data_IF_967281326944
#
_entry.id   IF_967281326944
#
_cell.length_a   1.000
_cell.length_b   1.000
_cell.length_c   1.000
_cell.angle_alpha   90.00
_cell.angle_beta   90.00
_cell.angle_gamma   90.00
#
_symmetry.space_group_name_H-M   'P 1'
#
loop_
_entity.id
_entity.type
_entity.pdbx_description
1 polymer ?
#
# COMPACT_ATOMS: atom_id res chain seq x y z
N UNK A 1 40.20 -40.66 -32.95
CA UNK A 1 40.72 -41.20 -34.72
C UNK A 1 38.87 -41.76 -34.56
N UNK A 2 38.33 -41.09 -35.11
CA UNK A 2 37.90 -40.00 -36.15
C UNK A 2 36.97 -40.96 -37.38
N UNK A 3 36.46 -39.95 -37.79
CA UNK A 3 35.10 -39.88 -38.82
C UNK A 3 33.94 -41.03 -38.92
N UNK A 4 32.70 -40.28 -39.66
CA UNK A 4 32.21 -39.00 -40.01
C UNK A 4 30.75 -39.75 -40.78
N UNK A 5 30.21 -39.28 -40.90
CA UNK A 5 28.88 -38.64 -42.04
C UNK A 5 27.92 -39.97 -42.28
N UNK A 6 26.60 -40.58 -42.17
CA UNK A 6 25.67 -39.36 -42.73
C UNK A 6 23.97 -39.60 -43.70
N UNK A 7 23.50 -38.61 -42.91
CA UNK A 7 22.05 -38.76 -44.13
C UNK A 7 20.53 -39.46 -43.12
N UNK A 8 19.56 -39.23 -43.33
CA UNK A 8 18.51 -38.35 -43.92
C UNK A 8 17.68 -38.47 -44.28
N UNK A 9 16.23 -38.04 -43.97
CA UNK A 9 14.57 -38.14 -43.97
C UNK A 9 14.00 -38.34 -43.02
N UNK A 10 12.62 -37.15 -42.90
CA UNK A 10 12.22 -36.43 -43.86
C UNK A 10 10.69 -35.60 -42.79
N UNK A 11 11.22 -34.32 -42.92
CA UNK A 11 10.41 -33.46 -43.44
C UNK A 11 8.91 -33.84 -43.00
N UNK A 12 7.78 -32.22 -42.35
CA UNK A 12 6.64 -31.92 -42.46
C UNK A 12 6.03 -31.62 -41.34
N UNK A 13 5.53 -30.62 -40.58
CA UNK A 13 4.18 -30.00 -40.34
C UNK A 13 4.76 -28.49 -40.27
N UNK A 14 3.98 -27.53 -41.07
CA UNK A 14 4.18 -26.45 -40.79
C UNK A 14 2.47 -26.67 -40.47
N UNK A 15 2.05 -25.42 -39.11
CA UNK A 15 0.88 -25.50 -39.06
C UNK A 15 0.58 -24.38 -38.30
N UNK A 16 -0.02 -22.97 -38.57
CA UNK A 16 -0.99 -22.08 -38.00
C UNK A 16 -0.78 -21.18 -36.63
N UNK A 17 -0.11 -19.86 -36.78
CA UNK A 17 -0.54 -18.83 -36.01
C UNK A 17 -1.77 -18.56 -35.46
N UNK A 18 -2.65 -18.99 -35.12
CA UNK A 18 -3.98 -18.34 -34.61
C UNK A 18 -4.34 -17.45 -33.97
N UNK A 19 -4.28 -16.37 -35.11
CA UNK A 19 -4.50 -14.69 -34.52
C UNK A 19 -5.64 -14.67 -33.76
N UNK A 20 -6.16 -14.57 -32.36
CA UNK A 20 -7.29 -14.65 -31.51
C UNK A 20 -8.08 -13.07 -31.88
N UNK A 21 -8.27 -12.60 -32.89
CA UNK A 21 -9.61 -11.02 -33.21
C UNK A 21 -10.02 -11.57 -31.73
N UNK A 22 -9.97 -10.50 -30.33
CA UNK A 22 -11.08 -10.09 -29.41
C UNK A 22 -11.65 -8.95 -30.15
N UNK A 23 -12.69 -9.07 -30.52
CA UNK A 23 -13.73 -7.90 -30.43
C UNK A 23 -14.18 -7.03 -29.37
N UNK A 24 -13.56 -5.68 -29.61
CA UNK A 24 -13.98 -4.41 -28.48
C UNK A 24 -15.38 -4.57 -28.52
N UNK A 25 -16.27 -4.82 -27.99
CA UNK A 25 -17.74 -4.12 -28.00
C UNK A 25 -17.62 -2.97 -26.74
N UNK A 26 -17.41 -1.86 -26.86
CA UNK A 26 -17.62 -0.88 -26.23
C UNK A 26 -18.72 0.08 -27.10
N UNK A 27 -20.23 -0.76 -26.14
CA UNK A 27 -21.17 0.35 -26.24
C UNK A 27 -20.67 2.05 -25.93
N UNK A 28 -20.81 2.77 -26.93
CA UNK A 28 -21.04 4.34 -26.85
C UNK A 28 -22.44 4.67 -26.58
N UNK A 29 -22.14 4.90 -24.96
CA UNK A 29 -23.26 5.92 -24.20
C UNK A 29 -22.99 7.51 -25.06
N UNK A 30 -23.66 8.04 -25.84
CA UNK A 30 -23.56 9.56 -25.92
C UNK A 30 -24.85 10.19 -25.43
N UNK A 31 -24.35 11.36 -24.48
CA UNK A 31 -25.59 12.02 -24.10
C UNK A 31 -25.55 13.08 -25.23
N UNK A 32 -26.92 13.07 -25.34
CA UNK A 32 -27.65 13.80 -26.49
C UNK A 32 -28.03 15.10 -25.62
N UNK A 33 -27.35 16.71 -25.98
CA UNK A 33 -27.96 17.86 -25.29
C UNK A 33 -28.54 18.41 -26.68
N UNK A 34 -29.87 18.89 -26.57
CA UNK A 34 -30.74 19.44 -27.19
C UNK A 34 -30.80 20.77 -26.94
N UNK A 35 -30.09 21.50 -27.46
CA UNK A 35 -30.12 23.52 -27.20
C UNK A 35 -31.16 24.07 -27.81
N UNK A 36 -32.28 24.46 -27.62
CA UNK A 36 -33.24 25.28 -28.22
C UNK A 36 -32.88 26.37 -27.79
N UNK A 37 -33.05 27.60 -28.25
CA UNK A 37 -32.76 28.66 -28.25
C UNK A 37 -34.58 28.67 -28.62
N UNK A 38 -35.04 29.70 -27.55
CA UNK A 38 -35.93 31.39 -28.22
C UNK A 38 -36.89 31.73 -27.41
N UNK A 39 -36.55 33.42 -27.33
CA UNK A 39 -37.40 34.19 -27.53
C UNK A 39 -38.16 34.82 -26.12
N UNK A 40 -37.50 35.89 -25.88
CA UNK A 40 -38.22 36.42 -24.75
C UNK A 40 -39.52 37.50 -25.19
N UNK A 41 -40.07 37.97 -23.91
CA UNK A 41 -41.08 39.00 -23.98
C UNK A 41 -41.06 39.92 -22.95
N UNK A 42 -40.53 41.36 -22.53
CA UNK A 42 -41.07 42.71 -21.77
C UNK A 42 -41.46 42.20 -20.02
N UNK A 43 -41.03 42.92 -19.54
CA UNK A 43 -41.68 43.72 -18.24
C UNK A 43 -43.08 44.64 -18.00
N UNK A 44 -43.40 45.18 -17.74
CA UNK A 44 -43.34 45.48 -15.92
C UNK A 44 -44.49 45.39 -15.14
N UNK A 45 -44.23 45.43 -13.63
CA UNK A 45 -45.69 45.18 -12.82
C UNK A 45 -44.53 46.05 -11.38
N UNK A 46 -44.60 46.84 -11.15
CA UNK A 46 -44.86 47.42 -9.89
C UNK A 46 -45.17 46.98 -8.44
N UNK A 47 -44.76 46.46 -7.67
CA UNK A 47 -45.29 46.69 -6.33
C UNK A 47 -43.76 46.84 -5.15
N UNK A 48 -44.55 48.39 -4.69
CA UNK A 48 -44.46 49.20 -3.43
C UNK A 48 -44.19 48.39 -2.05
N UNK A 49 -43.15 48.88 -1.67
CA UNK A 49 -42.28 49.04 -0.35
C UNK A 49 -43.72 48.76 0.86
N UNK A 50 -42.97 47.78 1.61
CA UNK A 50 -43.53 47.85 3.14
C UNK A 50 -42.30 47.21 3.46
N UNK A 51 -42.28 48.04 4.79
CA UNK A 51 -41.04 47.89 6.12
C UNK A 51 -41.18 47.22 7.13
N UNK A 52 -40.81 45.71 6.90
CA UNK A 52 -41.54 44.71 7.88
C UNK A 52 -40.35 44.23 8.37
N UNK A 53 -39.65 44.63 9.54
CA UNK A 53 -38.85 44.18 10.14
C UNK A 53 -38.37 42.31 9.88
N UNK A 54 -37.00 42.19 9.36
CA UNK A 54 -36.01 41.18 9.36
C UNK A 54 -35.10 41.37 10.63
N UNK A 55 -35.20 40.90 11.60
CA UNK A 55 -34.34 40.34 12.62
C UNK A 55 -33.15 39.39 12.04
N UNK A 56 -32.26 39.93 12.04
CA UNK A 56 -31.08 39.24 11.70
C UNK A 56 -30.86 38.16 12.88
N UNK A 57 -31.43 37.17 11.81
CA UNK A 57 -31.35 35.98 12.15
C UNK A 57 -29.53 35.53 12.16
N UNK A 58 -28.96 35.41 13.33
CA UNK A 58 -27.30 35.22 13.52
C UNK A 58 -27.89 33.45 12.87
N UNK A 59 -26.61 33.37 12.36
CA UNK A 59 -26.82 31.56 11.86
C UNK A 59 -26.15 31.16 12.83
N UNK A 60 -26.99 30.19 13.01
CA UNK A 60 -26.79 29.22 14.52
C UNK A 60 -25.32 28.04 13.94
N UNK A 61 -24.17 28.16 14.96
CA UNK A 61 -23.91 27.14 14.76
C UNK A 61 -23.84 26.27 14.33
N UNK A 62 -23.24 24.91 12.93
CA UNK A 62 -23.43 23.96 12.75
C UNK A 62 -24.05 23.43 13.61
N UNK A 63 -24.61 22.54 13.94
CA UNK A 63 -25.31 21.37 14.41
C UNK A 63 -24.15 20.21 14.68
N UNK A 64 -23.31 19.84 15.64
CA UNK A 64 -23.11 18.75 16.08
C UNK A 64 -23.64 17.79 15.52
N UNK A 65 -23.25 16.93 14.71
CA UNK A 65 -23.36 16.05 14.11
C UNK A 65 -23.98 14.95 15.51
N UNK A 66 -25.05 14.54 15.44
CA UNK A 66 -25.60 13.39 16.49
C UNK A 66 -24.73 12.50 17.13
N UNK A 67 -24.54 12.23 18.59
CA UNK A 67 -23.52 11.15 18.91
C UNK A 67 -23.52 10.08 18.29
N UNK A 68 -22.60 9.76 17.99
CA UNK A 68 -21.98 8.32 17.74
C UNK A 68 -22.62 7.33 18.37
N UNK A 69 -23.71 7.23 19.41
CA UNK A 69 -24.13 6.09 20.29
C UNK A 69 -24.31 4.91 19.56
N UNK A 70 -23.52 4.09 19.52
CA UNK A 70 -23.62 2.39 18.89
C UNK A 70 -22.24 2.41 17.67
N UNK A 71 -21.44 3.17 17.87
CA UNK A 71 -20.51 2.88 16.91
C UNK A 71 -18.88 2.47 17.61
N UNK A 72 -18.81 1.22 17.31
CA UNK A 72 -17.66 0.48 18.02
C UNK A 72 -16.72 1.35 18.56
N UNK A 73 -16.28 1.09 19.75
CA UNK A 73 -15.33 2.05 20.37
C UNK A 73 -14.00 1.48 19.92
N UNK A 74 -13.11 2.65 19.75
CA UNK A 74 -11.65 2.55 19.33
C UNK A 74 -11.15 2.09 19.73
N UNK A 75 -10.24 1.16 18.96
CA UNK A 75 -9.55 0.20 20.09
C UNK A 75 -7.89 0.76 20.49
N UNK A 76 -7.68 0.19 21.93
CA UNK A 76 -6.87 1.14 22.70
C UNK A 76 -5.34 1.25 21.63
N UNK A 77 -4.55 2.05 21.98
CA UNK A 77 -3.04 1.63 21.36
C UNK A 77 -2.17 0.52 21.86
N UNK A 78 -2.49 0.36 23.03
CA UNK A 78 -2.00 -1.07 23.58
C UNK A 78 -2.43 -2.37 23.03
N UNK A 79 -3.68 -2.47 22.56
CA UNK A 79 -4.17 -3.53 21.70
C UNK A 79 -3.79 -2.88 20.02
N UNK A 80 -3.59 -1.53 19.60
CA UNK A 80 -3.38 -1.63 17.87
C UNK A 80 -1.72 -2.79 18.05
N UNK A 81 -0.77 -1.40 19.17
CA UNK A 81 0.74 -2.53 19.23
C UNK A 81 0.81 -3.67 19.41
N UNK A 82 -0.40 -4.58 19.86
CA UNK A 82 0.02 -5.95 19.97
C UNK A 82 -0.44 -6.61 19.00
N UNK A 83 -1.37 -5.83 18.11
CA UNK A 83 -1.18 -6.57 16.23
C UNK A 83 -0.28 -6.57 15.57
N UNK A 84 0.15 -5.14 15.86
CA UNK A 84 1.52 -4.72 15.34
C UNK A 84 2.87 -5.44 15.85
N UNK A 85 3.32 -6.02 16.89
CA UNK A 85 4.02 -6.27 17.06
C UNK A 85 4.52 -7.94 16.36
N UNK A 86 2.69 -8.54 16.53
CA UNK A 86 2.25 -10.02 16.41
C UNK A 86 2.62 -10.18 15.12
N UNK A 87 2.72 -9.18 14.18
CA UNK A 87 3.03 -9.15 13.18
C UNK A 87 4.16 -9.05 12.17
N UNK A 88 5.21 -8.55 13.44
CA UNK A 88 6.95 -8.65 12.92
C UNK A 88 7.44 -10.26 13.68
N UNK A 89 6.83 -10.42 14.51
CA UNK A 89 6.92 -12.02 15.43
C UNK A 89 6.63 -12.96 13.98
N UNK A 90 5.25 -12.56 13.38
CA UNK A 90 4.91 -13.65 12.60
C UNK A 90 6.11 -13.89 11.13
N UNK A 91 6.42 -12.54 10.89
CA UNK A 91 7.26 -12.49 10.22
C UNK A 91 8.42 -13.20 10.27
N UNK A 92 9.25 -12.35 11.26
CA UNK A 92 10.32 -13.09 11.80
C UNK A 92 10.61 -14.43 12.00
N UNK A 93 9.36 -15.25 12.44
CA UNK A 93 9.65 -16.58 13.05
C UNK A 93 9.65 -17.45 11.38
N UNK A 94 8.72 -16.94 10.33
CA UNK A 94 8.51 -17.37 9.32
C UNK A 94 9.67 -17.25 8.43
N UNK A 95 10.48 -16.26 8.64
CA UNK A 95 12.05 -16.47 7.99
C UNK A 95 12.65 -17.14 8.08
N UNK A 96 13.01 -17.33 9.61
CA UNK A 96 13.97 -18.08 10.36
C UNK A 96 13.28 -19.52 10.30
N UNK A 97 12.41 -20.23 10.09
CA UNK A 97 11.68 -21.02 9.91
C UNK A 97 11.88 -22.13 8.35
N UNK A 98 12.29 -21.06 7.38
CA UNK A 98 11.79 -21.25 5.75
C UNK A 98 13.08 -21.21 4.88
N UNK A 99 14.11 -20.00 5.76
CA UNK A 99 15.20 -19.63 4.66
C UNK A 99 16.58 -19.87 5.36
N UNK A 100 17.57 -20.03 4.33
CA UNK A 100 19.05 -20.65 5.01
C UNK A 100 19.67 -19.64 4.72
N UNK A 101 20.89 -19.67 6.03
CA UNK A 101 22.29 -18.72 6.28
C UNK A 101 23.18 -19.19 5.16
N UNK A 102 22.94 -20.41 5.03
CA UNK A 102 24.25 -21.08 4.05
C UNK A 102 24.50 -20.53 2.85
N UNK A 103 26.16 -20.25 2.69
CA UNK A 103 25.95 -20.00 1.29
C UNK A 103 25.37 -20.13 0.07
N UNK A 104 24.75 -19.89 -0.48
CA UNK A 104 23.59 -20.35 -1.74
C UNK A 104 24.50 -18.83 -2.46
N UNK A 105 25.50 -19.73 -3.81
CA UNK A 105 25.84 -19.17 -4.91
C UNK A 105 24.53 -19.36 -6.40
N UNK A 106 23.81 -18.77 -5.92
CA UNK A 106 22.22 -18.74 -6.71
C UNK A 106 22.08 -17.77 -7.46
N UNK A 107 22.44 -17.73 -8.55
CA UNK A 107 22.14 -16.81 -9.11
C UNK A 107 20.87 -16.16 -9.84
N UNK A 108 20.45 -14.93 -9.26
CA UNK A 108 19.59 -14.36 -8.98
C UNK A 108 19.31 -13.22 -10.03
N UNK A 109 18.24 -12.92 -10.99
CA UNK A 109 18.09 -12.02 -11.82
C UNK A 109 17.93 -10.99 -11.41
N UNK A 110 18.34 -9.76 -11.76
CA UNK A 110 18.31 -8.26 -11.12
C UNK A 110 16.58 -8.20 -11.03
N UNK A 111 16.07 -8.60 -12.17
CA UNK A 111 14.11 -8.37 -12.44
C UNK A 111 13.56 -9.22 -11.70
N UNK A 112 13.92 -9.92 -10.65
CA UNK A 112 13.42 -11.22 -9.72
C UNK A 112 13.79 -9.76 -8.33
N UNK A 113 15.06 -9.32 -8.05
CA UNK A 113 15.51 -8.48 -6.99
C UNK A 113 14.19 -7.16 -7.03
N UNK A 114 14.36 -6.79 -8.15
CA UNK A 114 13.78 -5.23 -8.49
C UNK A 114 12.28 -5.39 -8.00
N UNK A 115 11.82 -6.67 -8.32
CA UNK A 115 9.94 -6.84 -8.30
C UNK A 115 9.72 -7.30 -7.41
N UNK A 116 10.62 -8.03 -6.54
CA UNK A 116 10.56 -8.36 -4.92
C UNK A 116 11.20 -7.28 -4.06
N UNK A 117 11.73 -6.37 -4.62
CA UNK A 117 12.20 -5.01 -3.47
C UNK A 117 11.41 -3.36 -4.11
N UNK A 118 9.97 -4.06 -4.47
CA UNK A 118 9.81 -2.70 -5.35
C UNK A 118 9.04 -1.85 -3.99
N UNK A 119 9.73 -0.28 -4.32
CA UNK A 119 9.52 0.61 -3.06
C UNK A 119 10.20 0.05 -2.14
N UNK A 120 11.54 -0.33 -1.99
CA UNK A 120 12.30 -0.42 -0.70
C UNK A 120 13.53 0.45 -1.74
N UNK A 121 14.22 1.99 -0.37
CA UNK A 121 14.40 2.92 -1.21
C UNK A 121 16.04 2.28 -1.16
N UNK A 122 16.17 1.34 -1.54
CA UNK A 122 18.04 0.50 -1.42
C UNK A 122 18.41 0.02 -3.21
N UNK A 123 19.77 0.55 -3.40
CA UNK A 123 19.91 0.33 -4.82
C UNK A 123 20.01 -1.69 -4.77
N UNK A 124 19.60 -1.78 -5.85
CA UNK A 124 19.53 -3.28 -6.05
C UNK A 124 20.96 -4.22 -5.57
N UNK A 125 21.62 -3.77 -6.37
CA UNK A 125 23.48 -3.87 -6.25
C UNK A 125 23.50 -4.05 -4.71
N UNK A 126 22.93 -3.15 -3.80
CA UNK A 126 23.14 -3.24 -2.22
C UNK A 126 22.08 -4.33 -2.02
N UNK A 127 21.03 -4.71 -2.11
CA UNK A 127 19.88 -5.60 -1.57
C UNK A 127 20.87 -6.77 -2.08
N UNK A 128 21.56 -7.20 -3.75
CA UNK A 128 21.73 -8.24 -3.80
C UNK A 128 23.33 -8.30 -3.09
N UNK A 129 23.76 -7.67 -2.38
CA UNK A 129 24.74 -7.72 -1.43
C UNK A 129 24.62 -8.37 -0.11
N UNK A 130 23.58 -7.74 0.36
CA UNK A 130 23.39 -8.17 1.71
C UNK A 130 22.07 -9.09 1.62
N UNK A 131 21.44 -9.91 0.35
CA UNK A 131 20.91 -11.42 0.27
C UNK A 131 22.06 -12.46 0.07
N UNK A 132 23.31 -11.62 -0.41
CA UNK A 132 24.46 -12.51 -0.55
C UNK A 132 25.33 -13.05 0.65
N UNK A 133 25.13 -12.30 1.57
CA UNK A 133 25.98 -12.45 2.50
C UNK A 133 24.87 -12.72 3.83
N UNK A 134 25.31 -13.91 4.93
CA UNK A 134 24.86 -14.76 5.51
C UNK A 134 24.41 -14.27 6.80
N UNK A 135 25.06 -13.17 7.30
CA UNK A 135 24.59 -12.79 8.32
C UNK A 135 23.92 -11.62 8.41
N UNK A 136 23.17 -11.25 6.89
CA UNK A 136 22.35 -9.89 6.45
C UNK A 136 21.34 -10.83 5.73
N UNK A 137 21.30 -11.79 5.13
CA UNK A 137 19.87 -12.56 4.33
C UNK A 137 18.79 -12.62 4.92
N UNK A 138 19.09 -12.79 6.12
CA UNK A 138 17.44 -13.31 6.89
C UNK A 138 16.66 -12.03 6.81
N UNK A 139 17.50 -10.95 7.86
CA UNK A 139 17.31 -9.41 8.33
C UNK A 139 16.53 -9.09 6.67
N UNK A 140 17.44 -9.13 5.32
CA UNK A 140 17.20 -8.48 4.54
C UNK A 140 15.49 -8.94 3.57
N UNK A 141 15.51 -10.38 3.94
CA UNK A 141 14.24 -11.20 3.36
C UNK A 141 13.10 -11.07 3.95
N UNK A 142 13.18 -10.78 5.37
CA UNK A 142 12.55 -10.43 6.45
C UNK A 142 11.82 -8.83 5.95
N UNK A 143 13.15 -7.73 5.41
CA UNK A 143 12.67 -6.24 5.07
C UNK A 143 11.49 -6.73 3.93
N UNK A 144 12.04 -7.62 3.11
CA UNK A 144 10.94 -7.83 1.91
C UNK A 144 9.82 -7.95 2.23
N UNK A 145 9.47 -8.95 2.73
CA UNK A 145 8.29 -9.34 2.95
C UNK A 145 7.64 -8.09 3.91
N UNK A 146 8.07 -8.03 5.13
CA UNK A 146 7.73 -6.69 5.81
C UNK A 146 7.02 -5.17 5.07
N UNK A 147 8.03 -5.15 3.83
CA UNK A 147 7.71 -3.84 2.90
C UNK A 147 6.47 -4.31 2.29
N UNK A 148 6.79 -5.59 1.86
CA UNK A 148 5.41 -5.99 1.28
C UNK A 148 3.98 -6.07 1.65
N UNK A 149 3.85 -6.69 3.01
CA UNK A 149 3.38 -6.59 4.01
C UNK A 149 2.40 -4.94 3.93
N UNK A 150 3.39 -3.90 4.70
CA UNK A 150 2.97 -2.61 5.61
C UNK A 150 3.09 -1.99 4.32
N UNK A 151 3.11 -1.67 2.99
CA UNK A 151 2.73 -1.16 1.93
C UNK A 151 1.78 -1.56 1.44
N UNK A 152 0.58 -2.52 1.96
CA UNK A 152 -0.58 -2.68 1.47
C UNK A 152 -1.50 -2.62 2.30
N UNK A 153 -0.80 -2.46 3.52
CA UNK A 153 -2.19 -2.40 4.75
C UNK A 153 -2.42 -0.67 4.80
N UNK A 154 -1.70 0.43 4.39
CA UNK A 154 -2.66 1.47 4.50
C UNK A 154 -3.09 2.20 3.33
N UNK A 155 -4.64 2.86 3.83
CA UNK A 155 -5.20 3.66 2.82
C UNK A 155 -4.64 4.98 2.49
N UNK A 156 -4.16 5.57 2.65
CA UNK A 156 -3.28 6.70 2.50
C UNK A 156 -1.90 6.72 1.89
N UNK A 157 -1.39 5.57 1.46
CA UNK A 157 -0.35 5.06 0.57
C UNK A 157 -1.03 5.18 -0.72
N UNK A 158 -2.78 5.19 -0.76
CA UNK A 158 -3.49 5.05 -2.46
C UNK A 158 -2.82 6.07 -3.01
N UNK A 159 -2.05 6.37 -3.52
CA UNK A 159 -1.18 7.77 -4.13
C UNK A 159 -0.58 7.65 -5.21
N UNK A 160 0.11 6.46 -5.46
CA UNK A 160 1.32 5.70 -6.99
C UNK A 160 1.64 4.73 -7.62
N UNK A 161 1.26 3.95 -6.82
CA UNK A 161 0.55 2.27 -7.40
C UNK A 161 -0.82 2.07 -7.66
N UNK A 162 -1.76 2.45 -7.87
CA UNK A 162 -3.18 2.57 -7.37
C UNK A 162 -3.97 1.50 -8.46
N UNK A 163 -3.78 0.44 -7.87
CA UNK A 163 -4.29 -0.95 -8.61
C UNK A 163 -5.31 -0.99 -7.04
N UNK A 164 -6.43 -1.49 -7.14
CA UNK A 164 -7.29 -2.31 -5.91
C UNK A 164 -6.93 -3.82 -5.57
N UNK A 165 -6.01 -3.94 -6.96
CA UNK A 165 -4.85 -5.63 -6.44
C UNK A 165 -4.05 -5.61 -5.54
N UNK A 166 -3.22 -4.38 -4.87
CA UNK A 166 -2.35 -4.09 -4.66
C UNK A 166 -2.78 -3.20 -2.74
N UNK A 167 -3.54 -3.92 -2.39
CA UNK A 167 -4.04 -3.54 -1.14
C UNK A 167 -4.57 -4.89 -0.49
N UNK A 168 -4.54 -4.64 0.86
CA UNK A 168 -4.97 -5.98 1.31
C UNK A 168 -6.12 -5.15 2.47
N UNK A 169 -6.60 -3.87 1.71
CA UNK A 169 -8.14 -3.67 2.68
C UNK A 169 -9.11 -4.39 1.46
N UNK A 170 -10.57 -4.67 1.73
CA UNK A 170 -11.52 -4.96 1.02
C UNK A 170 -11.27 -4.06 -0.65
N UNK A 171 -11.45 -4.70 -1.85
CA UNK A 171 -11.69 -3.87 -2.86
C UNK A 171 -12.75 -2.62 -3.13
N UNK A 172 -13.83 -3.36 -2.64
CA UNK A 172 -14.92 -2.16 -2.13
C UNK A 172 -14.70 -0.97 -1.43
N UNK A 173 -14.09 -1.38 -0.91
CA UNK A 173 -13.97 0.01 0.34
C UNK A 173 -12.45 0.77 -0.30
N UNK A 174 -11.54 0.62 -0.68
CA UNK A 174 -10.86 1.00 -2.03
C UNK A 174 -11.45 1.84 -2.69
N UNK A 175 -11.86 0.97 -3.30
CA UNK A 175 -12.88 1.81 -4.62
C UNK A 175 -13.65 2.78 -4.27
N UNK A 176 -14.84 3.07 -3.00
CA UNK A 176 -14.99 3.84 -2.38
C UNK A 176 -14.46 4.78 -1.89
N UNK A 177 -13.20 4.74 -0.98
CA UNK A 177 -12.48 5.66 -0.89
C UNK A 177 -11.84 6.15 -1.51
N UNK A 178 -11.36 5.67 -3.25
CA UNK A 178 -10.79 6.49 -4.21
C UNK A 178 -11.86 7.76 -5.00
N UNK A 179 -13.04 7.27 -4.64
CA UNK A 179 -14.44 7.93 -4.91
C UNK A 179 -13.90 9.37 -4.26
N UNK A 180 -13.77 9.58 -2.95
CA UNK A 180 -13.58 10.99 -2.36
C UNK A 180 -12.95 11.69 -2.70
N UNK A 181 -11.96 11.23 -3.79
CA UNK A 181 -10.99 11.86 -4.11
C UNK A 181 -10.70 12.23 -5.25
N UNK A 182 -12.10 12.39 -6.18
CA UNK A 182 -12.50 12.31 -7.92
C UNK A 182 -12.14 13.74 -7.78
N UNK A 183 -10.81 13.60 -8.79
CA UNK A 183 -10.42 14.91 -9.99
C UNK A 183 -9.49 16.06 -9.66
N UNK A 184 -8.72 15.21 -7.79
CA UNK A 184 -7.52 16.21 -7.81
C UNK A 184 -6.12 15.49 -7.19
N UNK A 185 -6.02 14.34 -7.75
CA UNK A 185 -5.00 13.37 -7.52
C UNK A 185 -4.82 12.38 -5.95
N UNK A 186 -3.86 11.97 -5.31
CA UNK A 186 -4.07 11.21 -4.71
C UNK A 186 -4.66 11.89 -3.05
N UNK A 187 -4.76 11.36 -1.87
CA UNK A 187 -5.25 12.22 -1.06
C UNK A 187 -4.03 12.10 -0.03
N UNK A 188 -3.11 12.76 -0.14
CA UNK A 188 -1.50 12.86 -0.11
C UNK A 188 -1.79 13.91 1.68
N UNK A 189 -0.86 13.77 2.99
CA UNK A 189 -1.40 14.19 3.79
C UNK A 189 0.08 15.15 3.87
N UNK A 190 0.39 16.00 2.52
CA UNK A 190 1.38 16.88 2.41
C UNK A 190 1.24 18.01 3.03
N UNK A 191 2.89 19.15 2.90
CA UNK A 191 2.47 20.26 3.96
C UNK A 191 2.15 21.70 3.17
N UNK A 192 1.93 21.65 1.94
CA UNK A 192 1.29 22.67 1.39
C UNK A 192 0.02 22.56 0.54
N UNK A 193 -0.98 21.72 0.34
CA UNK A 193 -2.11 21.21 -0.03
C UNK A 193 -3.24 21.31 0.96
N UNK A 194 -4.06 22.32 0.60
CA UNK A 194 -5.55 22.73 0.99
C UNK A 194 -6.42 21.44 0.93
N UNK A 195 -5.84 20.43 1.71
CA UNK A 195 -6.84 19.36 0.89
C UNK A 195 -8.48 18.97 1.09
N UNK A 196 -8.86 18.92 0.00
CA UNK A 196 -10.55 19.31 -0.11
C UNK A 196 -10.93 18.32 0.79
N UNK A 197 -10.48 17.36 1.28
CA UNK A 197 -11.38 16.56 1.86
C UNK A 197 -11.39 16.71 3.24
N UNK A 198 -12.43 16.55 3.77
CA UNK A 198 -12.91 16.33 5.44
C UNK A 198 -12.37 15.24 5.91
N UNK A 199 -11.25 14.86 6.56
CA UNK A 199 -10.76 14.11 7.49
C UNK A 199 -11.64 13.92 8.26
N UNK A 200 -12.84 14.31 9.04
CA UNK A 200 -13.26 14.36 10.05
C UNK A 200 -14.19 13.40 9.56
N UNK A 201 -14.96 13.84 8.64
CA UNK A 201 -16.54 13.12 7.77
C UNK A 201 -15.54 12.04 7.36
N UNK A 202 -14.60 11.73 6.98
CA UNK A 202 -13.93 10.16 6.22
C UNK A 202 -13.21 9.69 6.98
N UNK A 203 -12.70 9.73 8.60
CA UNK A 203 -13.19 8.90 9.85
C UNK A 203 -14.28 8.90 9.91
N UNK A 204 -15.08 8.80 10.11
CA UNK A 204 -16.29 8.99 10.35
C UNK A 204 -16.67 7.99 9.32
N UNK A 205 -16.89 7.66 8.78
CA UNK A 205 -16.83 7.16 7.07
C UNK A 205 -16.32 5.85 7.38
N UNK A 206 -15.10 5.62 7.61
CA UNK A 206 -14.08 4.29 7.93
C UNK A 206 -14.46 3.50 9.12
N UNK A 207 -14.91 4.62 10.07
CA UNK A 207 -15.93 3.74 11.21
C UNK A 207 -17.02 2.66 11.23
N UNK A 208 -17.98 3.54 10.28
CA UNK A 208 -18.68 3.05 10.18
C UNK A 208 -19.00 1.93 8.88
N UNK A 209 -18.44 2.13 7.62
CA UNK A 209 -17.58 1.22 6.95
C UNK A 209 -17.27 -0.33 7.69
N UNK A 210 -16.45 -0.03 8.88
CA UNK A 210 -15.45 -1.16 9.32
C UNK A 210 -16.84 -2.22 10.31
N UNK A 211 -17.87 -1.38 11.14
CA UNK A 211 -18.94 -1.92 11.76
C UNK A 211 -19.95 -2.71 10.96
N UNK A 212 -20.40 -1.72 10.16
CA UNK A 212 -20.95 -2.50 8.69
C UNK A 212 -20.34 -3.89 8.39
N UNK A 213 -19.46 -3.66 7.60
CA UNK A 213 -18.61 -5.16 7.32
C UNK A 213 -17.90 -5.98 7.91
N UNK A 214 -18.00 -5.73 9.60
CA UNK A 214 -17.11 -6.83 10.44
C UNK A 214 -17.42 -7.95 10.32
N UNK A 215 -18.77 -8.23 10.44
CA UNK A 215 -19.09 -9.61 9.86
C UNK A 215 -18.39 -10.55 8.37
N UNK A 216 -18.09 -9.94 7.54
CA UNK A 216 -17.65 -10.11 6.41
C UNK A 216 -15.96 -10.42 6.70
N UNK A 217 -15.31 -9.20 7.59
CA UNK A 217 -13.93 -8.75 7.05
C UNK A 217 -13.51 -9.47 8.17
N UNK A 218 -14.23 -9.72 9.54
CA UNK A 218 -13.35 -10.04 10.86
C UNK A 218 -13.64 -11.54 11.43
N UNK A 219 -15.04 -11.68 11.30
CA UNK A 219 -15.39 -13.02 12.00
C UNK A 219 -15.68 -14.21 11.04
N UNK A 220 -15.74 -13.45 9.31
CA UNK A 220 -16.17 -14.71 8.54
C UNK A 220 -14.50 -14.54 7.33
N UNK A 221 -13.76 -14.10 8.26
CA UNK A 221 -12.25 -13.72 7.39
C UNK A 221 -11.61 -14.70 6.56
N UNK A 222 -11.27 -14.13 5.36
CA UNK A 222 -10.89 -15.08 4.45
C UNK A 222 -11.29 -16.37 4.06
N UNK A 223 -13.25 -16.33 3.75
CA UNK A 223 -13.67 -17.37 3.63
C UNK A 223 -13.71 -17.01 1.78
N UNK A 224 -14.11 -18.04 1.18
CA UNK A 224 -14.41 -18.09 -0.18
C UNK A 224 -14.89 -16.94 -0.67
N UNK A 225 -15.81 -15.96 -0.50
CA UNK A 225 -15.74 -14.88 -0.82
C UNK A 225 -15.59 -13.71 0.29
N UNK A 226 -14.36 -13.95 0.66
CA UNK A 226 -13.64 -12.38 1.15
C UNK A 226 -12.95 -11.90 -0.05
N UNK A 227 -12.97 -10.99 -0.95
CA UNK A 227 -12.45 -10.21 -1.91
C UNK A 227 -10.76 -9.81 -1.41
N UNK A 228 -10.44 -10.20 -0.21
CA UNK A 228 -8.80 -9.75 -0.38
C UNK A 228 -7.98 -10.99 -0.54
N UNK A 229 -8.61 -12.13 -0.75
CA UNK A 229 -7.98 -13.20 -0.76
C UNK A 229 -7.40 -13.35 -2.37
N UNK A 230 -7.61 -12.90 -3.21
CA UNK A 230 -6.96 -12.72 -4.30
C UNK A 230 -5.74 -11.80 -4.29
N UNK A 231 -6.15 -10.74 -3.50
CA UNK A 231 -4.80 -9.82 -2.91
C UNK A 231 -3.73 -10.87 -2.80
N UNK A 232 -4.19 -11.37 -1.41
CA UNK A 232 -3.18 -11.96 -0.77
C UNK A 232 -2.35 -12.99 -1.88
N UNK A 233 -2.94 -13.92 -2.57
CA UNK A 233 -2.55 -14.74 -3.66
C UNK A 233 -1.57 -13.65 -4.55
N UNK A 234 -1.77 -12.55 -5.12
CA UNK A 234 -0.91 -11.85 -5.89
C UNK A 234 0.25 -11.30 -4.93
N UNK A 235 -0.25 -10.50 -4.01
CA UNK A 235 1.30 -10.50 -2.94
C UNK A 235 2.23 -11.86 -2.98
N UNK A 236 1.63 -13.24 -2.83
CA UNK A 236 2.28 -13.89 -2.83
C UNK A 236 3.33 -14.37 -3.68
N UNK A 237 2.36 -14.39 -4.88
CA UNK A 237 2.89 -14.44 -6.07
C UNK A 237 4.13 -13.42 -6.91
N UNK A 238 4.00 -12.46 -6.14
CA UNK A 238 5.16 -11.80 -6.04
C UNK A 238 6.37 -11.63 -5.33
N UNK A 239 6.25 -11.79 -4.03
CA UNK A 239 7.80 -12.20 -3.49
C UNK A 239 7.70 -13.43 -3.86
N UNK A 240 7.01 -14.88 -4.18
CA UNK A 240 7.85 -16.20 -3.96
C UNK A 240 9.01 -16.32 -4.80
N UNK A 241 9.21 -15.46 -6.40
CA UNK A 241 10.27 -15.80 -7.25
C UNK A 241 11.85 -15.40 -6.34
N UNK A 242 11.83 -14.32 -5.52
CA UNK A 242 13.09 -13.70 -4.60
C UNK A 242 12.95 -14.95 -3.44
N UNK A 243 11.79 -14.76 -2.96
CA UNK A 243 12.01 -15.98 -1.37
C UNK A 243 12.57 -17.21 -1.64
N UNK A 244 11.58 -17.74 -2.91
CA UNK A 244 12.30 -19.34 -3.09
C UNK A 244 13.69 -19.62 -3.38
N UNK A 245 14.26 -18.91 -3.90
CA UNK A 245 15.60 -18.75 -4.32
C UNK A 245 16.88 -19.04 -3.36
N UNK A 246 16.18 -18.85 -1.56
CA UNK A 246 16.93 -18.77 -0.73
C UNK A 246 16.34 -19.86 0.66
N UNK A 247 15.06 -20.53 -0.23
CA UNK A 247 14.91 -21.68 0.63
C UNK A 247 15.26 -22.73 1.14
N UNK A 248 15.41 -23.17 2.53
CA UNK A 248 16.24 -24.31 3.21
C UNK A 248 16.37 -25.68 1.90
N UNK A 249 14.89 -25.96 1.28
CA UNK A 249 14.61 -27.03 0.52
C UNK A 249 13.72 -26.84 -0.78
N UNK A 250 14.37 -26.01 -1.62
CA UNK A 250 13.44 -25.70 -3.26
C UNK A 250 13.04 -26.59 -3.70
N UNK A 251 13.49 -28.24 -3.37
CA UNK A 251 13.06 -29.29 -4.13
C UNK A 251 12.69 -30.08 -3.98
N UNK A 252 12.35 -30.45 -2.40
CA UNK A 252 11.48 -30.86 -1.82
C UNK A 252 9.63 -30.25 -2.12
N UNK A 253 9.08 -30.45 -3.14
CA UNK A 253 7.55 -30.41 -2.69
C UNK A 253 6.95 -29.35 -1.73
N UNK A 254 6.75 -30.72 -0.49
CA UNK A 254 6.45 -30.74 0.50
C UNK A 254 6.54 -29.93 1.25
N UNK A 255 8.23 -29.03 1.91
CA UNK A 255 8.85 -27.95 2.27
C UNK A 255 8.54 -26.55 1.63
N UNK A 256 7.92 -26.29 0.11
CA UNK A 256 7.99 -25.51 -0.63
C UNK A 256 6.49 -25.30 -0.01
N UNK A 257 5.63 -26.55 -0.17
CA UNK A 257 4.01 -25.88 0.30
C UNK A 257 3.50 -25.67 1.66
N UNK A 258 4.26 -26.04 2.62
CA UNK A 258 4.53 -25.51 4.03
C UNK A 258 5.42 -24.24 3.71
N UNK A 259 6.22 -24.05 3.75
CA UNK A 259 6.74 -22.41 3.20
C UNK A 259 5.67 -21.45 2.50
N UNK A 260 5.23 -21.86 1.39
CA UNK A 260 3.48 -21.41 0.86
C UNK A 260 2.50 -20.61 1.92
N UNK A 261 2.15 -22.11 2.78
CA UNK A 261 0.96 -22.20 3.73
C UNK A 261 1.28 -20.54 4.65
N UNK A 262 2.98 -21.04 5.17
CA UNK A 262 3.27 -20.17 6.52
C UNK A 262 3.35 -18.58 6.10
N UNK A 263 3.70 -19.02 4.40
CA UNK A 263 3.31 -17.04 4.25
C UNK A 263 2.13 -16.36 3.97
N UNK A 264 1.04 -17.56 3.49
CA UNK A 264 0.27 -16.82 3.27
C UNK A 264 -0.64 -16.69 4.36
N UNK A 265 -0.28 -17.39 5.83
CA UNK A 265 -0.93 -17.06 7.30
C UNK A 265 -0.43 -15.52 7.47
N UNK A 266 0.69 -15.20 7.21
CA UNK A 266 1.45 -13.94 7.56
C UNK A 266 0.89 -12.77 7.00
N UNK A 267 0.80 -13.29 5.78
CA UNK A 267 -0.18 -11.89 4.55
C UNK A 267 -1.34 -12.08 4.82
N UNK A 268 -2.12 -12.93 5.42
CA UNK A 268 -3.11 -12.94 5.76
C UNK A 268 -3.66 -12.67 7.75
N UNK A 269 -2.49 -12.00 8.44
CA UNK A 269 -2.43 -11.34 8.98
C UNK A 269 -2.24 -9.69 9.26
N UNK A 270 -0.96 -9.71 8.28
CA UNK A 270 -1.79 -8.60 7.69
C UNK A 270 -2.88 -7.76 6.83
N UNK A 271 -3.27 -8.65 6.24
CA UNK A 271 -4.92 -8.15 5.65
C UNK A 271 -5.82 -7.84 7.39
N UNK A 272 -5.85 -8.46 8.21
CA UNK A 272 -6.72 -8.56 9.66
C UNK A 272 -5.97 -6.97 10.23
N UNK A 273 -4.70 -6.85 9.86
CA UNK A 273 -3.93 -5.98 10.81
C UNK A 273 -4.27 -4.41 9.38
N UNK A 274 -4.65 -4.58 8.37
CA UNK A 274 -5.01 -3.53 7.89
C UNK A 274 -6.65 -2.77 7.87
N UNK A 275 -7.60 -4.07 8.14
CA UNK A 275 -8.83 -3.67 8.33
C UNK A 275 -8.98 -3.25 9.76
N UNK A 276 -7.91 -3.73 10.32
CA UNK A 276 -8.18 -3.24 12.14
C UNK A 276 -7.36 -1.50 11.94
N UNK A 277 -6.84 -1.12 11.49
CA UNK A 277 -5.96 0.57 11.39
C UNK A 277 -7.43 1.23 10.27
N UNK A 278 -7.95 0.18 9.27
CA UNK A 278 -9.10 0.91 8.74
C UNK A 278 -9.96 1.41 9.41
N UNK A 279 -10.69 0.22 10.47
CA UNK A 279 -11.48 0.86 11.43
C UNK A 279 -11.40 1.90 12.24
N UNK A 280 -10.15 2.27 12.79
CA UNK A 280 -10.31 3.57 13.78
C UNK A 280 -10.10 4.76 13.55
N UNK A 281 -10.57 5.96 14.35
CA UNK A 281 -10.84 7.17 13.95
C UNK A 281 -9.42 7.76 13.95
N UNK A 282 -8.88 7.48 13.05
CA UNK A 282 -7.36 7.98 12.76
C UNK A 282 -6.61 7.42 12.05
N UNK A 283 -5.81 8.31 11.05
CA UNK A 283 -4.94 7.94 10.25
C UNK A 283 -3.34 7.91 10.58
N UNK A 284 -2.82 6.94 10.05
CA UNK A 284 -1.52 5.64 10.28
C UNK A 284 -1.08 6.45 8.99
N UNK A 285 0.83 5.66 9.25
CA UNK A 285 1.78 6.04 8.46
C UNK A 285 2.85 5.05 9.21
N UNK A 286 3.39 4.39 8.25
CA UNK A 286 4.88 3.68 8.53
C UNK A 286 5.96 4.93 8.52
N UNK A 287 6.80 4.62 9.53
CA UNK A 287 8.21 5.49 9.61
C UNK A 287 9.32 4.74 9.53
N UNK A 288 9.71 4.53 8.07
CA UNK A 288 11.21 4.06 7.86
C UNK A 288 12.21 4.81 7.64
N UNK A 289 11.82 6.26 8.32
CA UNK A 289 13.04 7.30 8.64
C UNK A 289 14.58 6.29 9.21
N UNK A 290 15.56 6.76 9.26
CA UNK A 290 16.46 5.81 9.90
C UNK A 290 16.75 6.88 10.82
N UNK A 291 16.79 6.70 12.11
CA UNK A 291 17.46 7.99 12.81
C UNK A 291 18.70 7.87 13.11
N UNK A 292 19.45 6.82 13.07
CA UNK A 292 20.91 6.10 13.01
C UNK A 292 21.66 7.12 12.32
N UNK A 293 20.61 6.91 10.91
CA UNK A 293 21.17 7.38 9.18
C UNK A 293 21.22 9.32 9.79
N UNK A 294 20.37 9.82 10.35
CA UNK A 294 20.12 10.99 10.51
C UNK A 294 20.81 11.66 11.69
N UNK A 295 21.36 10.68 12.44
CA UNK A 295 22.53 11.14 13.71
C UNK A 295 24.34 11.54 12.77
N UNK A 296 24.08 10.66 11.92
CA UNK A 296 25.02 10.54 10.77
C UNK A 296 25.05 12.03 9.45
N UNK A 297 24.03 12.51 9.72
CA UNK A 297 23.96 13.97 8.62
C UNK A 297 23.69 13.00 7.52
N UNK A 298 23.69 11.89 7.36
CA UNK A 298 22.98 11.22 5.53
C UNK A 298 21.50 11.29 5.20
N UNK A 299 20.77 11.74 6.18
CA UNK A 299 19.54 12.50 5.78
C UNK A 299 19.50 12.93 4.67
N UNK A 300 19.05 12.07 3.37
CA UNK A 300 18.38 12.48 2.20
C UNK A 300 17.35 12.96 2.60
N UNK A 301 17.47 15.09 1.85
CA UNK A 301 16.45 14.93 2.29
C UNK A 301 15.21 14.47 1.31
N UNK A 302 14.41 14.33 2.13
CA UNK A 302 12.98 13.63 1.61
C UNK A 302 12.89 14.21 -0.30
N UNK A 303 13.34 12.90 -0.52
CA UNK A 303 12.82 12.74 -2.25
C UNK A 303 11.36 13.04 -1.92
N UNK A 304 10.46 13.70 -1.77
CA UNK A 304 9.02 13.95 -1.91
C UNK A 304 8.85 12.84 -3.09
N UNK A 305 8.55 11.47 -2.60
CA UNK A 305 8.28 10.66 -4.13
C UNK A 305 7.26 11.58 -4.85
N UNK A 306 6.96 12.80 -4.43
CA UNK A 306 5.72 13.66 -5.75
C UNK A 306 6.24 14.40 -6.58
N UNK A 307 7.63 15.20 -6.01
CA UNK A 307 8.31 16.40 -7.45
C UNK A 307 8.33 15.27 -8.52
N UNK A 308 7.60 15.44 -9.23
CA UNK A 308 7.22 14.87 -11.24
C UNK A 308 8.08 15.41 -11.37
N UNK A 309 9.06 14.72 -11.71
CA UNK A 309 9.90 14.78 -12.87
C UNK A 309 9.16 15.64 -14.11
N UNK A 310 9.23 17.30 -14.02
CA UNK A 310 9.45 18.10 -15.33
C UNK A 310 10.38 17.56 -15.52
N UNK A 311 9.92 16.86 -16.44
CA UNK A 311 10.47 16.70 -18.59
C UNK A 311 10.93 17.83 -18.37
N UNK A 312 12.50 18.48 -18.72
CA UNK A 312 13.10 18.99 -18.94
C UNK A 312 14.72 19.32 -18.75
N UNK A 313 15.88 18.37 -19.09
CA UNK A 313 17.01 18.94 -19.27
C UNK A 313 17.99 17.49 -18.72
N UNK A 314 18.36 17.21 -20.36
CA UNK A 314 19.64 15.70 -20.43
C UNK A 314 20.75 16.58 -19.81
N UNK A 315 21.09 16.04 -18.33
CA UNK A 315 21.91 16.42 -17.75
C UNK A 315 22.61 15.28 -16.79
N UNK A 316 23.54 14.61 -16.87
CA UNK A 316 23.85 13.45 -16.11
C UNK A 316 24.21 13.80 -14.97
N UNK A 317 23.37 13.94 -13.30
CA UNK A 317 23.48 14.01 -12.49
C UNK A 317 23.59 12.44 -11.90
N UNK A 318 24.16 11.24 -11.79
CA UNK A 318 24.60 10.72 -10.92
C UNK A 318 24.12 11.01 -9.29
N UNK A 319 23.10 10.71 -9.51
CA UNK A 319 22.67 10.92 -8.59
C UNK A 319 23.14 9.57 -7.19
N UNK A 320 24.35 10.55 -6.35
CA UNK A 320 24.57 9.48 -5.48
C UNK A 320 23.85 8.54 -4.79
N UNK A 321 23.31 7.87 -4.41
CA UNK A 321 22.42 6.81 -3.92
C UNK A 321 23.55 6.85 -2.70
N UNK A 322 22.27 7.23 -1.68
CA UNK A 322 23.27 7.27 -0.30
C UNK A 322 23.51 5.82 0.35
N UNK A 323 24.58 4.96 0.36
CA UNK A 323 24.75 3.89 0.59
C UNK A 323 24.21 3.56 1.81
N UNK A 324 23.46 3.33 2.60
CA UNK A 324 23.04 2.80 3.94
C UNK A 324 23.72 1.58 4.56
N UNK A 325 24.38 1.91 5.59
CA UNK A 325 25.32 0.80 6.62
C UNK A 325 23.98 -0.24 6.65
N UNK A 326 24.56 -1.34 6.80
CA UNK A 326 23.97 -2.33 8.07
C UNK A 326 23.07 -2.03 9.22
N UNK A 327 23.58 -0.80 9.74
CA UNK A 327 23.04 -0.20 10.91
C UNK A 327 22.29 0.59 11.20
N UNK A 328 22.00 1.24 9.87
CA UNK A 328 20.89 2.31 9.14
C UNK A 328 19.75 1.71 8.33
N UNK A 329 19.74 0.59 7.89
CA UNK A 329 19.03 0.47 7.12
C UNK A 329 17.72 0.07 7.94
N UNK A 330 16.32 0.14 8.29
CA UNK A 330 15.34 -0.12 9.01
C UNK A 330 14.43 -1.54 7.93
N UNK A 331 14.23 -2.48 9.14
CA UNK A 331 13.78 -4.13 8.81
C UNK A 331 12.04 -3.90 9.02
N UNK A 332 11.88 -3.09 10.32
CA UNK A 332 10.26 -2.48 10.89
C UNK A 332 10.28 -1.39 11.30
N UNK A 333 9.50 -0.99 10.89
CA UNK A 333 9.22 0.77 10.99
C UNK A 333 8.62 0.70 12.53
N UNK A 334 8.60 2.46 12.83
CA UNK A 334 7.30 2.52 13.85
C UNK A 334 5.86 3.23 13.01
N UNK A 335 5.14 2.46 13.57
CA UNK A 335 3.40 3.32 13.26
C UNK A 335 3.40 4.31 13.71
N UNK A 336 3.23 5.25 12.62
CA UNK A 336 3.01 7.02 13.54
C UNK A 336 1.36 7.29 13.42
N UNK A 337 0.71 7.67 14.07
CA UNK A 337 -0.68 8.11 14.11
C UNK A 337 -0.34 9.85 13.32
N UNK A 338 -0.77 10.43 12.39
CA UNK A 338 -0.77 11.67 11.65
C UNK A 338 -1.74 12.42 11.49
N UNK A 339 -3.00 12.14 12.11
CA UNK A 339 -4.50 12.64 12.45
C UNK A 339 -5.43 12.00 13.39
N UNK A 340 -5.86 12.62 14.33
CA UNK A 340 -7.19 12.39 15.04
C UNK A 340 -8.12 11.68 14.18
N UNK A 341 -9.30 11.83 14.91
CA UNK A 341 -10.59 11.09 14.49
C UNK A 341 -11.20 12.53 13.76
N UNK A 342 -10.94 14.10 14.54
CA UNK A 342 -11.49 15.31 14.03
C UNK A 342 -10.81 15.97 12.97
N UNK A 343 -9.91 14.69 12.61
CA UNK A 343 -9.14 15.20 11.08
C UNK A 343 -7.94 16.43 11.49
N UNK A 344 -7.70 16.14 12.70
CA UNK A 344 -6.55 17.17 13.27
C UNK A 344 -5.32 16.79 13.02
N UNK A 345 -4.19 17.33 12.30
CA UNK A 345 -2.80 16.82 12.26
C UNK A 345 -2.30 16.79 13.08
N UNK A 346 -1.45 15.59 13.88
CA UNK A 346 -0.94 15.46 14.74
C UNK A 346 0.45 16.16 14.63
N UNK A 347 1.09 16.54 15.82
CA UNK A 347 2.70 16.81 15.72
C UNK A 347 3.31 15.64 16.10
N UNK A 348 4.60 14.64 15.52
CA UNK A 348 5.11 13.66 15.45
C UNK A 348 5.95 13.69 17.06
N UNK A 349 5.72 14.70 17.41
CA UNK A 349 6.66 15.00 19.03
C UNK A 349 5.45 14.73 19.74
N UNK A 350 4.30 14.58 19.89
CA UNK A 350 3.30 14.60 20.74
C UNK A 350 3.25 13.27 21.26
N UNK A 351 3.10 13.01 22.86
CA UNK A 351 3.51 11.39 23.71
C UNK A 351 1.96 10.56 22.93
N UNK A 352 2.11 9.32 22.57
CA UNK A 352 0.82 8.37 22.31
C UNK A 352 0.81 8.29 20.63
N UNK A 353 1.32 8.79 19.73
CA UNK A 353 1.63 9.14 17.98
C UNK A 353 2.04 7.98 17.50
N UNK A 354 2.90 7.29 18.66
CA UNK A 354 4.15 6.10 17.84
C UNK A 354 4.15 4.79 18.95
N UNK A 355 3.75 4.13 17.55
CA UNK A 355 3.51 2.95 18.39
C UNK A 355 5.06 1.91 17.47
N UNK A 356 5.21 0.88 18.38
CA UNK A 356 6.40 -0.29 17.91
C UNK A 356 7.75 0.47 18.27
N UNK A 357 8.80 -0.33 18.10
CA UNK A 357 10.08 0.40 18.34
C UNK A 357 10.61 0.11 16.69
N UNK A 358 11.82 0.44 16.16
CA UNK A 358 12.34 0.97 14.68
C UNK A 358 12.92 -0.36 15.43
N UNK A 359 13.17 -1.17 14.17
CA UNK A 359 14.66 -2.46 14.14
C UNK A 359 15.20 -2.24 12.94
N UNK A 360 16.61 -2.58 13.20
CA UNK A 360 17.21 -2.45 11.99
C UNK A 360 17.80 -3.47 11.87
N UNK A 361 18.24 -3.39 10.26
CA UNK A 361 19.02 -4.65 9.67
C UNK A 361 20.20 -5.66 10.97
N UNK A 362 20.31 -4.42 11.69
CA UNK A 362 21.81 -5.18 12.55
C UNK A 362 21.19 -5.89 13.98
N UNK A 363 19.67 -5.85 13.94
CA UNK A 363 19.41 -6.24 15.27
C UNK A 363 18.73 -7.74 15.04
N UNK A 364 19.07 -8.37 13.87
CA UNK A 364 18.20 -9.28 13.37
C UNK A 364 19.36 -10.41 13.27
#
# INVERSE_FOLDING_TARGET
MAHLRLQSWEDSHAMERSKSKRASLLRKLVPHKTLSEETGHQSPLSHRSSPGSTRSSTPLPPSRFPSTSGIQEPLSIADISVHFSNLHTAITTHVRKYYSVADAEKRISQAVIEHGSTGINLPWLQILGLLGDGNTRLAMLALCITWTVLSRTLLLKLGTANSPGNTFLPPEIVECFQSFSLGKGAVTLGKDDTSPVDFSMLSRWKQLTAVLSRSTYVDDAFSLFDARTVNIERALKDLDPLLATYAISPDAEYSNNARLDDLRLVLRQGARFAFLLFGQPSFWKFDWRSDRAAKQGKTGTEVDPERKSSIETIGMAATTSVRLTNMEIVVWPTLVRVMDGEGVKLNCRDEGILIGEKRYLSDF
#
